data_IF_445068447713
#
_entry.id   IF_445068447713
#
_cell.length_a   1.000
_cell.length_b   1.000
_cell.length_c   1.000
_cell.angle_alpha   90.00
_cell.angle_beta   90.00
_cell.angle_gamma   90.00
#
_symmetry.space_group_name_H-M   'P 1'
#
loop_
_entity.id
_entity.type
_entity.pdbx_description
1 polymer ?
#
# COMPACT_ATOMS: atom_id res chain seq x y z
N UNK A 1 -9.85 17.39 47.08
CA UNK A 1 -10.32 17.75 46.41
C UNK A 1 -9.67 17.02 44.85
N UNK A 2 -9.71 16.15 44.11
CA UNK A 2 -9.14 14.94 43.28
C UNK A 2 -8.59 15.92 42.21
N UNK A 3 -6.97 15.33 41.83
CA UNK A 3 -6.52 15.73 41.14
C UNK A 3 -6.99 15.10 39.92
N UNK A 4 -7.18 15.89 38.70
CA UNK A 4 -7.74 15.68 37.70
C UNK A 4 -6.66 15.94 36.71
N UNK A 5 -5.64 14.53 36.83
CA UNK A 5 -4.34 14.93 35.74
C UNK A 5 -4.84 13.88 34.78
N UNK A 6 -5.85 14.10 33.95
CA UNK A 6 -6.47 13.37 32.60
C UNK A 6 -5.45 14.12 31.62
N UNK A 7 -3.86 13.73 31.92
CA UNK A 7 -3.21 13.67 30.86
C UNK A 7 -3.21 12.69 29.65
N UNK A 8 -3.22 13.11 28.61
CA UNK A 8 -2.40 12.88 27.68
C UNK A 8 -2.28 11.23 27.29
N UNK A 9 -3.96 10.78 26.66
CA UNK A 9 -3.69 9.37 26.24
C UNK A 9 -3.46 9.31 24.94
N UNK A 10 -2.44 10.42 24.45
CA UNK A 10 -2.14 10.41 23.17
C UNK A 10 -1.01 9.23 22.81
N UNK A 11 -0.73 8.23 22.21
CA UNK A 11 0.11 7.06 22.35
C UNK A 11 1.44 7.69 22.22
N UNK A 12 2.52 7.99 22.98
CA UNK A 12 3.97 7.69 22.69
C UNK A 12 3.67 6.37 22.07
N UNK A 13 3.87 6.47 20.93
CA UNK A 13 4.58 5.54 20.00
C UNK A 13 6.02 5.79 19.81
N UNK A 14 6.70 4.72 20.27
CA UNK A 14 8.33 4.82 20.84
C UNK A 14 9.15 4.95 19.39
N UNK A 15 9.91 5.77 19.30
CA UNK A 15 10.95 6.10 18.49
C UNK A 15 10.99 4.72 17.27
N UNK A 16 11.33 3.62 18.26
CA UNK A 16 11.52 2.60 17.66
C UNK A 16 10.38 1.75 16.56
N UNK A 17 9.21 2.24 17.46
CA UNK A 17 7.90 1.58 16.56
C UNK A 17 7.71 2.51 15.35
N UNK A 18 7.90 4.02 15.53
CA UNK A 18 7.78 4.48 14.24
C UNK A 18 9.03 4.21 13.20
N UNK A 19 9.83 3.45 13.53
CA UNK A 19 10.72 3.75 13.16
C UNK A 19 11.09 2.17 11.89
N UNK A 20 10.40 1.60 12.60
CA UNK A 20 9.60 0.12 11.72
C UNK A 20 8.51 0.46 11.15
N UNK A 21 7.80 0.91 11.67
CA UNK A 21 6.33 1.71 10.69
C UNK A 21 7.40 2.13 9.54
N UNK A 22 7.99 3.52 9.46
CA UNK A 22 8.65 3.81 7.96
C UNK A 22 8.95 2.62 7.42
N UNK A 23 9.72 1.53 7.81
CA UNK A 23 10.81 0.28 6.97
C UNK A 23 9.74 0.09 6.51
N UNK A 24 8.31 -0.49 7.30
CA UNK A 24 7.19 -1.21 6.46
C UNK A 24 6.83 -0.33 5.40
N UNK A 25 6.48 0.74 5.35
CA UNK A 25 5.78 1.64 4.40
C UNK A 25 6.86 1.87 3.27
N UNK A 26 8.24 1.65 3.07
CA UNK A 26 9.33 2.05 2.47
C UNK A 26 9.11 0.63 1.55
N UNK A 27 9.29 -0.35 2.19
CA UNK A 27 9.09 -1.54 1.65
C UNK A 27 7.91 -1.80 0.71
N UNK A 28 6.60 -1.41 1.33
CA UNK A 28 5.04 -1.54 0.60
C UNK A 28 5.54 -0.37 -0.60
N UNK A 29 5.73 0.83 -0.42
CA UNK A 29 6.30 1.73 -1.82
C UNK A 29 7.35 0.99 -2.90
N UNK A 30 8.22 0.45 -2.52
CA UNK A 30 9.56 -0.48 -3.05
C UNK A 30 8.38 -1.37 -3.85
N UNK A 31 7.98 -2.26 -3.28
CA UNK A 31 6.83 -3.43 -3.68
C UNK A 31 6.28 -2.52 -5.25
N UNK A 32 5.46 -2.25 -4.33
CA UNK A 32 4.00 -1.76 -5.82
C UNK A 32 4.62 -0.80 -6.80
N UNK A 33 5.81 -0.17 -6.89
CA UNK A 33 6.83 0.71 -7.51
C UNK A 33 6.92 -0.79 -9.20
N UNK A 34 7.33 -1.66 -7.75
CA UNK A 34 8.28 -2.82 -8.57
C UNK A 34 6.91 -3.20 -9.64
N UNK A 35 5.81 -3.66 -9.17
CA UNK A 35 4.55 -4.36 -9.66
C UNK A 35 4.10 -3.04 -10.89
N UNK A 36 4.24 -1.93 -10.62
CA UNK A 36 3.80 -1.25 -11.34
C UNK A 36 5.13 -1.33 -12.56
N UNK A 37 5.87 -1.13 -12.45
CA UNK A 37 7.11 -1.21 -13.58
C UNK A 37 7.18 -2.27 -14.52
N UNK A 38 6.66 -3.91 -13.90
CA UNK A 38 6.68 -4.91 -14.67
C UNK A 38 5.56 -4.80 -15.74
N UNK A 39 4.33 -4.51 -14.57
CA UNK A 39 3.25 -4.16 -15.49
C UNK A 39 3.39 -3.18 -16.75
N UNK A 40 4.04 -2.06 -16.51
CA UNK A 40 4.57 -0.91 -17.55
C UNK A 40 5.30 -2.00 -18.50
N UNK A 41 6.35 -2.53 -18.27
CA UNK A 41 7.59 -2.79 -19.24
C UNK A 41 7.52 -4.18 -19.66
N UNK A 42 6.21 -5.29 -19.40
CA UNK A 42 6.86 -6.77 -19.92
C UNK A 42 5.48 -6.43 -20.66
N UNK A 43 5.71 -6.74 -22.16
CA UNK A 43 5.32 -7.02 -23.43
C UNK A 43 4.24 -8.07 -23.35
N UNK A 44 4.81 -9.35 -22.87
CA UNK A 44 3.93 -10.70 -22.51
C UNK A 44 3.24 -10.71 -21.67
N UNK A 45 2.83 -9.55 -20.38
CA UNK A 45 1.93 -9.89 -19.55
C UNK A 45 0.43 -9.41 -20.48
N UNK A 46 -0.46 -10.40 -19.83
CA UNK A 46 -1.91 -10.57 -20.46
C UNK A 46 -2.31 -10.03 -19.16
N UNK A 47 -3.75 -9.23 -19.45
CA UNK A 47 -4.95 -8.37 -18.34
C UNK A 47 -5.27 -9.11 -17.14
N UNK A 48 -5.11 -10.58 -17.67
CA UNK A 48 -5.43 -11.31 -16.21
C UNK A 48 -4.13 -11.14 -15.40
N UNK A 49 -3.15 -11.38 -15.74
CA UNK A 49 -2.15 -12.01 -15.09
C UNK A 49 -1.57 -10.53 -14.42
N UNK A 50 -1.67 -9.39 -14.90
CA UNK A 50 -1.37 -8.07 -14.51
C UNK A 50 -2.80 -7.75 -13.44
N UNK A 51 -3.94 -8.12 -13.73
CA UNK A 51 -4.86 -7.97 -12.55
C UNK A 51 -4.68 -9.11 -11.40
N UNK A 52 -4.39 -10.29 -11.71
CA UNK A 52 -3.59 -11.22 -10.57
C UNK A 52 -1.83 -10.45 -9.59
N UNK A 53 -1.67 -9.92 -10.01
CA UNK A 53 -0.36 -9.21 -9.73
C UNK A 53 -0.83 -8.05 -8.94
N UNK A 54 -1.68 -7.37 -9.14
CA UNK A 54 -2.50 -5.79 -8.42
C UNK A 54 -3.10 -7.33 -7.10
N UNK A 55 -3.95 -7.99 -7.66
CA UNK A 55 -4.55 -8.17 -6.38
C UNK A 55 -3.40 -8.92 -5.17
N UNK A 56 -2.68 -9.27 -5.44
CA UNK A 56 -1.48 -10.23 -4.91
C UNK A 56 -0.77 -9.27 -4.21
N UNK A 57 -0.50 -8.09 -5.07
CA UNK A 57 0.36 -6.95 -3.90
C UNK A 57 -0.79 -6.34 -2.70
N UNK A 58 -2.16 -6.81 -3.26
CA UNK A 58 -3.17 -5.56 -2.04
C UNK A 58 -2.82 -6.74 -1.30
N UNK A 59 -2.75 -7.62 -1.32
CA UNK A 59 -3.04 -9.12 -0.11
C UNK A 59 -2.12 -8.85 0.97
N UNK A 60 -0.56 -9.19 0.17
CA UNK A 60 1.08 -8.29 0.56
C UNK A 60 0.91 -7.04 1.57
N UNK A 61 0.03 -5.96 0.93
CA UNK A 61 -0.09 -4.69 1.61
C UNK A 61 -0.89 -4.65 3.11
N UNK A 62 -2.15 -5.89 2.85
CA UNK A 62 -2.95 -6.03 4.21
C UNK A 62 -2.29 -7.18 5.05
N UNK A 63 -1.69 -7.89 4.87
CA UNK A 63 -0.53 -8.91 5.52
C UNK A 63 0.24 -7.69 6.11
N UNK A 64 1.37 -7.20 5.70
CA UNK A 64 2.23 -6.22 6.26
C UNK A 64 1.30 -4.95 7.12
N UNK A 65 -0.29 -4.26 6.71
CA UNK A 65 -0.89 -3.39 7.85
C UNK A 65 -2.16 -3.98 7.59
N UNK A 66 -2.36 -4.45 8.81
CA UNK A 66 -3.89 -5.42 8.90
C UNK A 66 -4.64 -3.98 9.37
N UNK A 67 -5.96 -4.18 8.69
CA UNK A 67 -6.99 -3.00 8.77
C UNK A 67 -6.49 -1.84 7.89
N UNK A 68 -5.92 -1.54 6.86
CA UNK A 68 -5.60 -0.48 6.09
C UNK A 68 -5.66 -0.44 4.74
N UNK A 69 -6.86 -1.21 4.63
CA UNK A 69 -7.55 -1.56 3.32
C UNK A 69 -7.67 -0.08 3.00
N UNK A 70 -8.67 0.95 3.39
CA UNK A 70 -8.97 2.18 2.64
C UNK A 70 -7.53 2.80 2.33
N UNK A 71 -6.70 2.55 3.43
CA UNK A 71 -5.39 3.81 2.79
C UNK A 71 -4.69 2.97 1.58
N UNK A 72 -4.37 1.68 1.34
CA UNK A 72 -3.91 1.10 0.00
C UNK A 72 -5.20 1.73 -0.74
N UNK A 73 -6.75 1.59 -1.22
CA UNK A 73 -7.31 1.84 -1.92
C UNK A 73 -7.48 3.28 -2.42
N UNK A 74 -7.58 4.51 -1.81
CA UNK A 74 -7.06 5.74 -1.76
C UNK A 74 -6.12 5.92 -2.65
N UNK A 75 -5.01 5.45 -2.41
CA UNK A 75 -3.02 5.74 -3.23
C UNK A 75 -3.03 5.47 -3.97
N UNK A 76 -3.46 3.48 -4.46
CA UNK A 76 -2.76 3.10 -4.85
C UNK A 76 -3.62 1.95 -5.94
N UNK A 77 -5.00 2.44 -5.96
CA UNK A 77 -6.27 2.13 -7.06
C UNK A 77 -6.13 2.62 -7.98
N UNK A 78 -6.63 4.06 -8.05
CA UNK A 78 -6.38 5.25 -9.07
C UNK A 78 -5.22 5.13 -9.86
N UNK A 79 -3.98 4.71 -9.24
CA UNK A 79 -2.52 4.40 -10.21
C UNK A 79 -2.85 3.12 -10.69
N UNK A 80 -2.69 1.81 -9.99
CA UNK A 80 -3.22 0.94 -10.92
C UNK A 80 -4.15 0.86 -11.89
N UNK A 81 -5.56 1.43 -12.02
CA UNK A 81 -6.57 1.87 -13.05
C UNK A 81 -6.02 2.60 -14.16
N UNK A 82 -5.31 3.74 -14.14
CA UNK A 82 -4.28 4.37 -15.25
C UNK A 82 -3.63 3.32 -15.65
N UNK A 83 -2.88 2.97 -15.01
CA UNK A 83 -1.53 1.61 -15.70
C UNK A 83 -2.71 0.86 -16.42
N UNK A 84 -3.27 0.39 -15.99
CA UNK A 84 -4.00 -1.25 -16.76
C UNK A 84 -4.59 -0.45 -17.51
N UNK A 85 -5.22 0.77 -17.39
CA UNK A 85 -5.83 1.73 -18.94
C UNK A 85 -4.62 2.29 -20.04
N UNK A 86 -3.90 2.33 -19.47
CA UNK A 86 -2.60 2.78 -20.09
C UNK A 86 -2.40 1.46 -21.27
N UNK A 87 -2.08 0.73 -20.25
CA UNK A 87 -1.20 -0.47 -20.85
C UNK A 87 -1.65 -1.65 -22.00
N UNK A 88 -3.70 -1.96 -21.69
CA UNK A 88 -4.28 -2.16 -21.84
C UNK A 88 -5.06 -1.94 -22.95
N UNK A 89 -5.52 -0.38 -23.28
CA UNK A 89 -6.23 0.08 -23.44
C UNK A 89 -7.51 0.07 -23.49
N UNK A 90 -7.79 -0.65 -22.28
CA UNK A 90 -9.13 -0.57 -21.60
C UNK A 90 -10.03 0.49 -21.69
N UNK A 91 -11.07 0.83 -22.46
CA UNK A 91 -11.82 1.55 -22.31
C UNK A 91 -13.26 1.21 -21.33
#
# INVERSE_FOLDING_TARGET
MELDQSGAAGAEVSVEERAEEQKLIRRLQLMMNMVMQVIAQDASLTVDDASQMIADSRKAALAMFPGKELAYDLIWKPRFQRLMRERFRIM
#
